data_IF_253710060979
#
_entry.id   IF_253710060979
#
_cell.length_a   1.000
_cell.length_b   1.000
_cell.length_c   1.000
_cell.angle_alpha   90.00
_cell.angle_beta   90.00
_cell.angle_gamma   90.00
#
_symmetry.space_group_name_H-M   'P 1'
#
loop_
_entity.id
_entity.type
_entity.pdbx_description
1 polymer ?
#
# COMPACT_ATOMS: atom_id res chain seq x y z
N UNK A 1 19.98 -3.89 9.78
CA UNK A 1 18.98 -3.89 10.68
C UNK A 1 17.78 -4.41 9.51
N UNK A 2 17.09 -5.39 9.51
CA UNK A 2 16.02 -6.01 9.00
C UNK A 2 14.61 -5.34 9.40
N UNK A 3 13.98 -4.56 8.79
CA UNK A 3 12.29 -4.34 9.32
C UNK A 3 11.65 -5.13 8.98
N UNK A 4 10.28 -4.98 9.21
CA UNK A 4 9.33 -5.38 8.99
C UNK A 4 8.40 -4.86 7.83
N UNK A 5 7.63 -5.83 6.98
CA UNK A 5 6.94 -5.11 5.68
C UNK A 5 5.82 -5.43 5.89
N UNK A 6 5.27 -4.65 5.75
CA UNK A 6 3.34 -4.37 5.41
C UNK A 6 2.98 -4.07 3.78
N UNK A 7 2.13 -4.94 3.33
CA UNK A 7 2.14 -5.17 2.03
C UNK A 7 0.20 -4.21 1.79
N UNK A 8 -0.14 -3.07 1.15
CA UNK A 8 -1.19 -2.91 0.65
C UNK A 8 -1.40 -3.15 -0.64
N UNK A 9 -2.73 -3.82 -1.54
CA UNK A 9 -2.94 -4.01 -2.57
C UNK A 9 -1.50 -4.77 -3.09
N UNK A 10 -1.31 -6.07 -2.71
CA UNK A 10 -0.54 -7.02 -2.98
C UNK A 10 -0.30 -7.52 -4.43
N UNK A 11 -1.20 -7.77 -4.66
CA UNK A 11 -1.35 -8.35 -6.17
C UNK A 11 -0.74 -9.89 -5.77
N UNK A 12 -0.07 -10.28 -6.58
CA UNK A 12 0.63 -11.50 -6.18
C UNK A 12 2.61 -11.32 -5.11
N UNK A 13 2.54 -9.99 -5.20
CA UNK A 13 3.39 -9.92 -4.65
C UNK A 13 4.60 -9.26 -4.83
N UNK A 14 4.92 -8.60 -5.91
CA UNK A 14 5.92 -8.18 -6.96
C UNK A 14 6.85 -7.29 -5.71
N UNK A 15 6.31 -5.71 -5.48
CA UNK A 15 7.13 -5.14 -4.95
C UNK A 15 7.59 -5.47 -3.77
N UNK A 16 6.47 -5.87 -2.69
CA UNK A 16 7.33 -6.91 -1.48
C UNK A 16 8.65 -8.03 -1.68
N UNK A 17 8.68 -8.53 -3.10
CA UNK A 17 9.67 -9.44 -2.96
C UNK A 17 10.57 -8.44 -3.21
N UNK A 18 10.78 -7.50 -4.42
CA UNK A 18 11.32 -6.34 -4.79
C UNK A 18 12.22 -5.79 -3.37
N UNK A 19 11.68 -5.48 -2.22
CA UNK A 19 11.84 -5.05 -0.89
C UNK A 19 12.79 -6.57 -0.21
N UNK A 20 12.14 -7.25 0.13
CA UNK A 20 13.04 -8.50 0.67
C UNK A 20 14.20 -9.12 -0.03
N UNK A 21 14.43 -8.84 -1.34
CA UNK A 21 15.84 -8.99 -2.59
C UNK A 21 16.93 -7.74 -2.66
N UNK A 22 16.04 -6.83 -2.16
CA UNK A 22 17.19 -5.77 -1.58
C UNK A 22 17.56 -5.64 -0.12
N UNK A 23 17.14 -6.64 0.85
CA UNK A 23 17.26 -6.74 1.91
C UNK A 23 16.97 -5.64 2.96
N UNK A 24 15.77 -5.66 2.74
CA UNK A 24 15.08 -4.12 3.46
C UNK A 24 14.48 -5.25 4.84
N UNK A 25 14.01 -6.06 4.52
CA UNK A 25 13.55 -6.71 5.88
C UNK A 25 12.66 -7.97 4.80
N UNK A 26 11.66 -8.68 6.33
CA UNK A 26 10.95 -10.06 6.10
C UNK A 26 9.13 -9.43 5.91
N UNK A 27 8.39 -9.91 5.39
CA UNK A 27 7.05 -10.03 5.08
C UNK A 27 6.43 -10.28 6.27
N UNK A 28 5.54 -9.15 7.09
CA UNK A 28 4.75 -9.25 7.89
C UNK A 28 3.52 -10.08 7.62
N UNK A 29 2.45 -8.95 7.18
CA UNK A 29 1.06 -9.05 6.49
C UNK A 29 0.96 -8.38 5.03
N UNK A 30 0.09 -9.20 4.88
CA UNK A 30 -0.50 -8.69 2.80
C UNK A 30 -1.95 -8.41 2.99
N UNK A 31 -2.49 -7.32 2.62
CA UNK A 31 -3.33 -7.22 2.14
C UNK A 31 -3.69 -7.26 0.64
N UNK A 32 -5.06 -8.20 0.05
CA UNK A 32 -5.27 -8.19 -1.17
C UNK A 32 -6.27 -9.22 -1.47
N UNK A 33 -7.38 -8.05 -1.93
CA UNK A 33 -8.66 -8.58 -2.03
C UNK A 33 -8.98 -9.67 -3.13
N UNK A 34 -8.25 -10.02 -3.80
CA UNK A 34 -8.07 -10.83 -5.24
C UNK A 34 -8.01 -12.54 -4.66
N UNK A 35 -8.97 -13.06 -3.93
CA UNK A 35 -8.69 -15.17 -3.63
C UNK A 35 -7.55 -15.40 -4.60
N UNK A 36 -7.45 -15.27 -5.69
CA UNK A 36 -6.24 -15.85 -6.51
C UNK A 36 -5.31 -15.43 -6.13
N UNK A 37 -5.09 -13.91 -6.17
CA UNK A 37 -3.65 -13.52 -5.67
C UNK A 37 -3.44 -13.71 -4.31
N UNK A 38 -4.29 -14.13 -3.54
CA UNK A 38 -4.07 -14.19 -1.88
C UNK A 38 -3.80 -15.56 -2.12
N UNK A 39 -4.16 -16.79 -3.07
CA UNK A 39 -3.23 -17.93 -2.92
C UNK A 39 -1.98 -18.00 -3.15
N UNK A 40 -1.77 -16.90 -4.56
CA UNK A 40 -0.23 -17.12 -4.90
C UNK A 40 0.78 -16.57 -3.63
N UNK A 41 0.15 -15.85 -3.11
CA UNK A 41 0.41 -14.62 -1.84
C UNK A 41 0.97 -15.62 -0.44
N UNK A 42 0.22 -16.19 -0.63
CA UNK A 42 -0.18 -17.75 0.53
C UNK A 42 1.09 -18.67 0.66
N UNK A 43 1.20 -19.08 -0.65
CA UNK A 43 2.24 -19.73 -1.48
C UNK A 43 3.82 -19.61 -0.55
N UNK A 44 3.96 -18.33 -1.81
CA UNK A 44 5.11 -18.10 -1.39
C UNK A 44 5.62 -16.92 -0.28
N UNK A 45 4.96 -16.75 0.62
CA UNK A 45 4.96 -16.14 1.84
C UNK A 45 4.28 -16.95 3.16
N UNK A 46 4.58 -18.04 3.36
CA UNK A 46 3.51 -18.62 4.43
C UNK A 46 3.15 -18.73 5.34
N UNK A 47 4.59 -17.74 6.42
CA UNK A 47 4.72 -16.87 7.22
C UNK A 47 3.81 -15.24 7.35
N UNK A 48 3.59 -15.10 6.82
CA UNK A 48 2.71 -14.22 6.45
C UNK A 48 1.54 -13.74 6.79
N UNK A 49 0.81 -12.71 7.54
CA UNK A 49 -0.64 -13.19 7.55
C UNK A 49 -1.26 -12.34 6.30
N UNK A 50 -2.56 -13.03 5.94
CA UNK A 50 -3.13 -12.58 5.04
C UNK A 50 -4.34 -12.06 4.95
N UNK A 51 -5.15 -10.83 4.69
CA UNK A 51 -6.38 -9.87 5.11
C UNK A 51 -6.62 -9.74 3.49
N UNK A 52 -8.13 -9.91 3.64
CA UNK A 52 -8.72 -9.46 2.15
C UNK A 52 -9.05 -8.16 1.73
N UNK A 53 -9.85 -7.30 3.00
CA UNK A 53 -10.81 -6.09 2.50
C UNK A 53 -9.47 -5.07 3.37
N UNK A 54 -9.16 -4.28 2.96
CA UNK A 54 -8.00 -3.25 2.97
C UNK A 54 -9.16 -2.00 4.15
N UNK A 55 -10.38 -2.20 3.64
CA UNK A 55 -11.37 -1.22 4.89
C UNK A 55 -11.39 -1.65 5.82
N UNK A 56 -11.22 -3.01 6.14
CA UNK A 56 -11.41 -3.42 7.45
C UNK A 56 -10.70 -3.83 8.49
N UNK A 57 -9.50 -3.75 8.32
CA UNK A 57 -8.09 -3.71 8.61
C UNK A 57 -7.39 -2.58 9.25
N UNK A 58 -6.11 -2.65 9.71
CA UNK A 58 -6.33 -1.43 11.01
C UNK A 58 -4.83 -1.62 12.05
N UNK A 59 -4.96 -0.75 12.88
CA UNK A 59 -4.09 -0.36 13.87
C UNK A 59 -4.27 -2.03 15.12
N UNK A 60 -5.61 -2.48 15.24
CA UNK A 60 -6.38 -3.46 15.64
C UNK A 60 -5.85 -4.54 15.33
N UNK A 61 -5.49 -4.63 13.66
CA UNK A 61 -6.03 -6.36 13.21
C UNK A 61 -4.06 -6.58 12.74
N UNK A 62 -3.52 -5.68 12.11
CA UNK A 62 -2.22 -5.06 11.50
C UNK A 62 -1.21 -4.85 12.29
N UNK A 63 0.01 -5.95 12.52
CA UNK A 63 0.94 -5.44 13.40
C UNK A 63 1.92 -4.25 12.60
N UNK A 64 2.92 -3.76 13.93
CA UNK A 64 3.86 -2.53 13.41
C UNK A 64 4.64 -3.31 12.95
N UNK A 65 5.08 -2.07 12.08
CA UNK A 65 6.08 -2.50 10.83
C UNK A 65 6.54 -1.63 10.55
N UNK A 66 8.08 -1.37 10.21
CA UNK A 66 8.88 -0.51 9.31
C UNK A 66 8.82 -0.21 8.46
N UNK A 67 8.00 -0.83 7.35
CA UNK A 67 7.76 -0.16 5.81
C UNK A 67 6.13 -0.70 5.77
N UNK A 68 6.20 0.23 4.99
CA UNK A 68 4.15 -0.24 4.32
C UNK A 68 4.49 0.26 3.05
N UNK A 69 4.29 -0.65 2.24
CA UNK A 69 4.10 -0.65 0.68
C UNK A 69 3.00 -1.01 0.29
N UNK A 70 2.67 -0.51 -1.09
CA UNK A 70 1.04 -0.66 -1.78
C UNK A 70 1.22 -0.25 -3.13
N UNK A 71 0.67 -0.85 -4.37
CA UNK A 71 0.45 0.31 -5.49
C UNK A 71 -1.17 -0.07 -5.36
N UNK A 72 -1.44 1.02 -5.21
CA UNK A 72 -3.12 1.45 -4.70
C UNK A 72 -3.46 1.26 -6.48
N UNK A 73 -4.68 1.24 -6.66
CA UNK A 73 -5.44 0.86 -8.31
C UNK A 73 -5.35 2.10 -8.55
N UNK A 74 -4.87 2.15 -10.47
CA UNK A 74 -5.11 3.59 -10.93
C UNK A 74 -6.47 4.03 -11.06
N UNK A 75 -7.28 3.27 -11.58
CA UNK A 75 -8.51 3.14 -11.83
C UNK A 75 -9.08 4.79 -10.98
N UNK A 76 -8.57 4.76 -9.64
CA UNK A 76 -8.96 5.57 -8.49
C UNK A 76 -8.95 7.12 -8.68
N UNK A 77 -7.75 7.16 -9.90
CA UNK A 77 -7.21 8.73 -10.18
C UNK A 77 -7.01 8.97 -11.18
N UNK A 78 -7.16 7.92 -12.38
CA UNK A 78 -7.17 7.99 -13.92
C UNK A 78 -8.09 7.94 -14.64
N UNK A 79 -9.54 8.19 -14.25
CA UNK A 79 -10.32 7.73 -15.12
C UNK A 79 -10.79 9.26 -15.59
N UNK A 80 -10.55 9.28 -17.10
CA UNK A 80 -11.03 10.33 -18.12
C UNK A 80 -12.32 10.95 -17.82
N UNK A 81 -12.17 12.27 -17.32
CA UNK A 81 -13.90 12.56 -17.78
C UNK A 81 -14.29 12.77 -16.16
N UNK A 82 -13.99 12.34 -14.89
CA UNK A 82 -14.06 12.63 -13.86
C UNK A 82 -12.72 12.61 -12.80
N UNK A 83 -11.96 13.34 -13.42
CA UNK A 83 -10.77 13.54 -12.62
C UNK A 83 -11.00 14.36 -11.49
N UNK A 84 -11.38 13.72 -10.27
CA UNK A 84 -11.42 14.77 -8.54
C UNK A 84 -9.87 14.64 -8.28
N UNK A 85 -9.27 13.98 -8.92
CA UNK A 85 -7.89 13.80 -7.97
C UNK A 85 -8.53 12.78 -6.86
N UNK A 86 -7.38 13.21 -5.65
CA UNK A 86 -7.35 12.61 -4.88
C UNK A 86 -8.87 12.89 -3.42
N UNK A 87 -9.34 14.11 -4.25
CA UNK A 87 -9.97 14.19 -3.23
C UNK A 87 -11.90 13.94 -3.48
N UNK A 88 -11.77 13.20 -4.25
CA UNK A 88 -13.00 12.61 -5.02
C UNK A 88 -13.51 11.21 -4.25
N UNK A 89 -14.28 10.67 -4.53
CA UNK A 89 -15.27 9.76 -4.51
C UNK A 89 -14.29 8.51 -4.81
N UNK A 90 -13.65 8.61 -5.96
CA UNK A 90 -13.00 7.58 -6.74
C UNK A 90 -11.44 7.31 -5.96
N UNK A 91 -10.94 8.05 -5.30
CA UNK A 91 -10.01 8.10 -4.08
C UNK A 91 -9.74 6.66 -3.21
N UNK A 92 -11.38 6.56 -3.15
CA UNK A 92 -11.10 6.02 -1.46
C UNK A 92 -10.08 4.93 -1.50
N UNK A 93 -9.79 4.02 -1.98
CA UNK A 93 -8.52 3.27 -1.74
C UNK A 93 -7.22 4.11 -1.55
N UNK A 94 -6.84 4.77 -2.21
CA UNK A 94 -6.07 5.81 -1.36
C UNK A 94 -6.35 6.40 0.06
N UNK A 95 -7.25 6.64 0.47
CA UNK A 95 -7.70 7.23 1.94
C UNK A 95 -7.57 5.90 2.53
N UNK A 96 -7.83 4.61 2.40
CA UNK A 96 -7.62 3.49 3.17
C UNK A 96 -6.42 3.66 2.98
N UNK A 97 -5.26 3.52 2.33
CA UNK A 97 -3.63 3.17 2.45
C UNK A 97 -3.24 4.65 3.26
N UNK A 98 -3.51 5.69 3.43
CA UNK A 98 -3.79 6.73 3.58
C UNK A 98 -3.71 6.66 5.14
N UNK A 99 -4.83 6.24 5.86
CA UNK A 99 -5.56 5.60 7.10
C UNK A 99 -4.31 5.32 7.75
N UNK A 100 -3.97 3.97 7.06
CA UNK A 100 -3.36 2.60 7.10
C UNK A 100 -1.85 3.13 7.79
N UNK A 101 -1.52 4.08 6.97
CA UNK A 101 -0.34 4.97 7.03
C UNK A 101 0.00 5.72 8.75
N UNK A 102 -1.50 6.33 8.54
CA UNK A 102 -1.69 7.29 9.73
C UNK A 102 -1.69 6.26 11.16
N UNK A 103 -2.07 5.65 11.12
CA UNK A 103 -2.62 4.92 12.41
C UNK A 103 -1.23 3.89 12.95
N UNK A 104 -0.68 3.32 12.03
CA UNK A 104 0.68 2.62 11.97
C UNK A 104 1.98 3.38 11.79
N UNK A 105 2.16 4.52 11.87
CA UNK A 105 3.48 5.16 11.47
C UNK A 105 4.50 4.36 11.34
N UNK A 106 4.35 3.85 9.77
CA UNK A 106 5.80 2.86 9.92
C UNK A 106 7.16 4.08 9.55
N UNK A 107 8.09 3.85 9.29
CA UNK A 107 9.73 4.49 9.20
C UNK A 107 9.19 5.24 7.81
N UNK A 108 8.94 4.02 7.01
CA UNK A 108 9.08 4.46 5.37
C UNK A 108 7.74 3.93 4.92
N UNK A 109 7.19 4.64 3.67
CA UNK A 109 6.45 4.00 2.94
C UNK A 109 6.81 4.44 1.51
N UNK A 110 6.59 3.44 0.86
CA UNK A 110 6.70 3.02 -0.60
C UNK A 110 4.98 2.78 -1.46
N UNK A 111 5.02 3.93 -2.00
CA UNK A 111 3.57 3.68 -2.93
C UNK A 111 3.96 3.88 -4.21
N UNK A 112 3.28 3.43 -5.24
CA UNK A 112 3.25 2.96 -6.73
C UNK A 112 2.04 2.90 -7.00
N UNK A 113 2.20 3.48 -8.34
CA UNK A 113 0.43 3.47 -8.96
C UNK A 113 1.06 3.48 -10.81
N UNK A 114 -0.05 3.32 -11.55
CA UNK A 114 0.49 3.76 -13.25
C UNK A 114 1.13 5.31 -13.43
N UNK A 115 2.29 4.86 -13.99
CA UNK A 115 3.36 5.73 -14.54
C UNK A 115 2.69 7.17 -15.84
N UNK A 116 1.35 6.86 -16.02
CA UNK A 116 0.78 7.21 -16.93
C UNK A 116 -0.01 8.86 -16.48
N UNK A 117 -0.45 8.23 -15.42
CA UNK A 117 -1.42 9.40 -14.09
C UNK A 117 -0.02 9.94 -13.32
N UNK A 118 0.89 10.43 -13.38
CA UNK A 118 2.05 10.45 -12.12
C UNK A 118 1.96 11.60 -12.40
N UNK A 119 1.22 12.56 -12.79
CA UNK A 119 1.35 13.94 -12.76
C UNK A 119 0.35 14.53 -12.26
N UNK A 120 -1.07 13.31 -11.81
CA UNK A 120 -2.39 13.25 -11.18
C UNK A 120 -1.79 12.97 -9.60
N UNK A 121 -1.68 11.97 -9.82
CA UNK A 121 -1.41 11.60 -8.16
C UNK A 121 -0.02 11.81 -7.32
N UNK A 122 1.17 11.70 -7.95
CA UNK A 122 2.42 12.11 -7.31
C UNK A 122 1.91 13.28 -6.13
N UNK A 123 1.64 14.27 -6.71
CA UNK A 123 1.81 15.48 -5.78
C UNK A 123 0.68 15.87 -4.75
N UNK A 124 -0.60 14.82 -5.14
CA UNK A 124 -1.81 14.82 -4.10
C UNK A 124 -0.83 13.80 -3.20
N UNK A 125 -0.53 12.82 -3.39
CA UNK A 125 0.15 12.03 -2.12
C UNK A 125 0.87 12.30 -1.38
N UNK A 126 2.52 13.19 -2.30
CA UNK A 126 3.10 13.94 -1.86
C UNK A 126 2.85 14.33 -0.69
N UNK A 127 1.92 15.69 -0.87
CA UNK A 127 1.14 16.73 -0.10
C UNK A 127 0.95 15.99 1.48
N UNK A 128 -0.15 15.03 1.28
CA UNK A 128 -0.88 13.57 2.00
C UNK A 128 0.26 13.27 3.02
N UNK A 129 1.21 12.59 2.64
CA UNK A 129 2.26 12.07 3.41
C UNK A 129 3.28 13.18 3.80
N UNK A 130 3.54 14.68 3.44
CA UNK A 130 4.51 15.29 3.87
C UNK A 130 2.90 15.57 5.21
N UNK A 131 2.14 16.09 5.13
CA UNK A 131 1.09 16.30 6.60
C UNK A 131 0.96 15.43 7.34
N UNK A 132 1.25 13.85 7.33
CA UNK A 132 1.61 12.86 8.07
C UNK A 132 3.16 12.81 8.60
N UNK A 133 4.18 13.93 8.32
CA UNK A 133 5.47 13.98 9.03
C UNK A 133 6.34 13.52 8.11
N UNK A 134 5.82 12.63 6.99
CA UNK A 134 6.67 12.15 5.55
C UNK A 134 7.66 13.08 5.03
N UNK A 135 9.05 13.02 4.77
CA UNK A 135 9.79 13.07 3.82
C UNK A 135 10.13 12.54 2.34
N UNK A 136 10.02 13.24 1.27
CA UNK A 136 10.68 11.98 -0.06
C UNK A 136 12.21 12.58 -0.47
#
# INVERSE_FOLDING_TARGET
MNMTIGSLFSGIGGLELGLERAGIGEVAWQVEINAHCRSVLAKHWPKAKQYDDVRTVGASTLSSVGVICGGFPCTDISQAGKRTGLGGDQSGLWVEFRRIISELRPAVVVAENSGNAWRDWVPSVRRDLFGLGYSS
#
